data_IF_631081589557
#
_entry.id   IF_631081589557
#
_cell.length_a   1.000
_cell.length_b   1.000
_cell.length_c   1.000
_cell.angle_alpha   90.00
_cell.angle_beta   90.00
_cell.angle_gamma   90.00
#
_symmetry.space_group_name_H-M   'P 1'
#
loop_
_entity.id
_entity.type
_entity.pdbx_description
1 polymer ?
#
# COMPACT_ATOMS: atom_id res chain seq x y z
N UNK A 1 7.32 8.24 4.00
CA UNK A 1 8.65 7.35 4.02
C UNK A 1 8.37 6.09 5.23
N UNK A 2 7.81 4.98 4.32
CA UNK A 2 7.55 3.73 5.40
C UNK A 2 8.87 3.46 5.34
N UNK A 3 9.29 3.44 6.72
CA UNK A 3 10.75 2.92 7.08
C UNK A 3 10.72 2.09 6.93
N UNK A 4 11.62 1.07 6.32
CA UNK A 4 11.64 -0.84 5.89
C UNK A 4 11.75 -1.47 7.38
N UNK A 5 10.63 -2.09 7.59
CA UNK A 5 10.14 -3.07 8.88
C UNK A 5 12.08 -3.48 9.12
N UNK A 6 12.31 -3.52 10.60
CA UNK A 6 13.26 -4.37 10.87
C UNK A 6 12.62 -6.26 10.29
N UNK A 7 13.79 -6.64 9.51
CA UNK A 7 13.23 -7.89 9.18
C UNK A 7 13.27 -8.77 10.71
N UNK A 8 13.98 -8.30 10.96
CA UNK A 8 14.62 -9.66 13.07
C UNK A 8 12.68 -9.43 13.61
N UNK A 9 12.31 -9.04 13.07
CA UNK A 9 10.81 -8.68 14.18
C UNK A 9 10.03 -9.77 12.83
N UNK A 10 9.93 -9.26 11.78
CA UNK A 10 9.17 -10.47 10.89
C UNK A 10 9.32 -11.92 10.96
N UNK A 11 11.04 -12.42 11.06
CA UNK A 11 11.49 -13.24 11.40
C UNK A 11 11.03 -14.36 12.35
N UNK A 12 10.92 -13.37 14.01
CA UNK A 12 9.94 -13.78 15.02
C UNK A 12 8.58 -14.17 14.86
N UNK A 13 7.89 -13.49 14.12
CA UNK A 13 6.17 -13.53 14.12
C UNK A 13 6.33 -15.00 13.36
N UNK A 14 7.37 -15.54 12.17
CA UNK A 14 7.64 -16.11 11.41
C UNK A 14 8.21 -17.60 12.14
N UNK A 15 8.74 -17.40 13.05
CA UNK A 15 9.35 -18.42 13.98
C UNK A 15 8.45 -19.15 14.79
N UNK A 16 7.43 -18.17 15.12
CA UNK A 16 6.46 -18.49 16.46
C UNK A 16 5.46 -19.26 15.83
N UNK A 17 5.13 -18.85 14.31
CA UNK A 17 4.60 -20.44 13.67
C UNK A 17 4.75 -21.18 13.32
N UNK A 18 6.50 -21.35 12.69
CA UNK A 18 6.86 -22.92 12.94
C UNK A 18 6.89 -23.68 14.50
N UNK A 19 7.59 -23.17 15.28
CA UNK A 19 7.35 -23.51 16.17
C UNK A 19 6.11 -24.19 17.06
N UNK A 20 5.40 -23.60 17.18
CA UNK A 20 4.08 -23.73 17.57
C UNK A 20 3.02 -25.01 16.32
N UNK A 21 3.41 -24.59 15.32
CA UNK A 21 2.36 -25.30 13.78
C UNK A 21 1.02 -24.70 14.12
N UNK A 22 1.45 -23.28 13.90
CA UNK A 22 0.27 -22.16 13.94
C UNK A 22 -0.69 -22.54 12.77
N UNK A 23 -2.29 -22.75 13.06
CA UNK A 23 -3.44 -22.80 12.20
C UNK A 23 -4.11 -21.01 12.48
N UNK A 24 -4.42 -21.01 10.75
CA UNK A 24 -5.33 -19.84 11.01
C UNK A 24 -6.98 -20.15 10.90
N UNK A 25 -7.51 -19.12 11.60
CA UNK A 25 -7.13 -18.60 12.25
C UNK A 25 -6.45 -18.42 13.52
N UNK A 26 -5.14 -17.80 13.66
CA UNK A 26 -4.18 -18.03 14.82
C UNK A 26 -4.93 -17.59 15.91
N UNK A 27 -4.46 -18.72 17.21
CA UNK A 27 -5.10 -18.59 18.49
C UNK A 27 -4.48 -17.36 19.39
N UNK A 28 -4.86 -16.34 19.13
CA UNK A 28 -4.05 -15.42 19.56
C UNK A 28 -3.95 -15.06 21.28
N UNK A 29 -5.19 -15.65 21.58
CA UNK A 29 -5.15 -15.61 23.28
C UNK A 29 -4.45 -16.94 23.56
N UNK A 30 -4.78 -17.80 23.65
CA UNK A 30 -4.24 -19.44 24.15
C UNK A 30 -2.46 -18.96 23.78
N UNK A 31 -1.82 -18.24 22.80
CA UNK A 31 -0.55 -17.66 22.39
C UNK A 31 -0.27 -16.94 23.54
N UNK A 32 -1.12 -15.59 24.04
CA UNK A 32 -0.78 -14.57 25.01
C UNK A 32 -0.75 -15.45 26.45
N UNK A 33 -1.83 -16.12 26.67
CA UNK A 33 -1.81 -17.03 28.11
C UNK A 33 -0.92 -17.81 28.29
N UNK A 34 0.08 -18.23 27.03
CA UNK A 34 1.11 -18.98 27.54
C UNK A 34 2.36 -18.40 28.41
N UNK A 35 2.86 -16.97 27.62
CA UNK A 35 3.75 -15.99 27.79
C UNK A 35 3.38 -15.12 28.71
N UNK A 36 2.02 -14.52 28.94
CA UNK A 36 1.88 -13.59 29.99
C UNK A 36 0.35 -14.09 30.52
N UNK A 37 -0.08 -13.00 32.34
CA UNK A 37 -1.38 -13.23 32.50
C UNK A 37 -2.34 -12.14 31.71
N UNK A 38 -3.75 -12.68 31.02
CA UNK A 38 -4.46 -11.94 30.16
C UNK A 38 -5.73 -12.38 30.74
N UNK A 39 -5.65 -10.63 31.06
CA UNK A 39 -7.57 -10.27 31.58
C UNK A 39 -7.77 -8.97 30.56
N UNK A 40 -9.39 -9.79 30.41
CA UNK A 40 -10.20 -8.28 29.62
C UNK A 40 -11.13 -7.84 30.82
N UNK A 41 -10.33 -6.57 30.55
CA UNK A 41 -11.18 -5.30 31.53
C UNK A 41 -11.82 -4.19 31.02
N UNK A 42 -12.83 -3.49 31.10
CA UNK A 42 -13.53 -2.63 31.09
C UNK A 42 -12.17 -1.15 31.17
N UNK A 43 -11.52 -0.74 30.09
CA UNK A 43 -10.49 -0.20 30.26
C UNK A 43 -11.43 1.68 30.47
N UNK A 44 -10.51 2.14 31.51
CA UNK A 44 -10.71 3.63 31.32
C UNK A 44 -10.04 4.38 30.36
N UNK A 45 -10.60 5.50 29.21
CA UNK A 45 -10.08 6.10 27.82
C UNK A 45 -9.38 4.91 27.16
N UNK A 46 -9.74 5.53 25.44
CA UNK A 46 -9.82 5.04 24.74
C UNK A 46 -8.17 4.16 24.68
N UNK A 47 -8.02 2.94 25.63
CA UNK A 47 -7.08 2.44 25.36
C UNK A 47 -7.29 0.85 24.74
N UNK A 48 -6.08 0.36 24.37
CA UNK A 48 -7.21 -0.93 23.63
C UNK A 48 -6.38 -2.01 24.11
N UNK A 49 -5.29 -2.27 24.74
CA UNK A 49 -4.16 -2.79 24.65
C UNK A 49 -3.26 -2.17 26.30
N UNK A 50 -2.83 -2.99 27.00
CA UNK A 50 -1.79 -2.78 28.07
C UNK A 50 -1.07 -3.67 28.52
N UNK A 51 0.34 -3.67 28.57
CA UNK A 51 1.65 -4.56 29.06
C UNK A 51 2.12 -3.68 30.54
N UNK A 52 1.86 -4.89 31.77
CA UNK A 52 2.76 -4.52 32.83
C UNK A 52 3.45 -5.25 33.11
N UNK A 53 4.49 -4.70 34.10
CA UNK A 53 5.48 -5.98 34.54
C UNK A 53 6.55 -6.63 33.41
N UNK A 54 6.57 -5.93 32.01
CA UNK A 54 6.95 -6.69 31.02
C UNK A 54 8.42 -7.16 31.29
N UNK A 55 9.15 -8.04 31.33
CA UNK A 55 10.14 -8.50 31.62
C UNK A 55 11.34 -8.09 32.81
N UNK A 56 10.34 -7.98 34.08
CA UNK A 56 10.22 -7.34 34.93
C UNK A 56 10.82 -8.29 35.93
N UNK A 57 11.85 -8.44 37.03
CA UNK A 57 12.43 -9.93 36.87
C UNK A 57 12.00 -10.26 38.27
N UNK A 58 11.24 -11.41 38.40
CA UNK A 58 10.68 -12.43 39.27
C UNK A 58 9.08 -12.14 39.31
N UNK A 59 9.06 -11.64 38.01
CA UNK A 59 7.18 -11.35 37.88
C UNK A 59 6.86 -12.19 36.52
N UNK A 60 5.50 -12.17 36.33
CA UNK A 60 4.74 -12.94 35.22
C UNK A 60 4.45 -11.65 34.50
N UNK A 61 4.68 -11.49 33.09
CA UNK A 61 4.20 -10.01 32.46
C UNK A 61 2.37 -10.02 32.58
N UNK A 62 1.65 -9.09 32.58
CA UNK A 62 0.07 -8.89 32.98
C UNK A 62 -0.05 -8.31 31.55
N UNK A 63 -1.00 -8.59 31.00
CA UNK A 63 -1.79 -8.44 29.58
C UNK A 63 -3.65 -7.55 30.08
N UNK A 64 -3.73 -6.50 30.24
CA UNK A 64 -5.08 -6.36 29.98
C UNK A 64 -5.53 -5.64 28.16
N UNK A 65 -6.76 -6.27 27.82
CA UNK A 65 -7.58 -5.93 26.96
C UNK A 65 -8.15 -5.29 27.21
N UNK A 66 -8.95 -3.88 26.61
CA UNK A 66 -10.54 -3.50 26.09
C UNK A 66 -11.22 -4.86 26.23
N UNK A 67 -12.15 -4.80 27.09
CA UNK A 67 -13.23 -5.61 26.98
C UNK A 67 -14.72 -4.95 26.53
N UNK A 68 -15.03 -6.02 25.53
CA UNK A 68 -16.34 -5.29 24.34
C UNK A 68 -15.79 -4.89 23.01
N UNK A 69 -15.92 -4.49 21.92
CA UNK A 69 -15.60 -4.12 21.19
C UNK A 69 -15.81 -5.39 19.64
N UNK A 70 -15.24 -4.55 18.66
CA UNK A 70 -14.76 -5.74 17.27
C UNK A 70 -14.11 -7.18 17.62
N UNK A 71 -14.37 -8.03 17.80
CA UNK A 71 -13.19 -9.06 17.65
C UNK A 71 -12.11 -9.22 16.89
N UNK A 72 -12.20 -8.86 15.80
CA UNK A 72 -10.93 -8.58 14.72
C UNK A 72 -9.65 -7.59 15.67
N UNK A 73 -10.38 -6.14 16.33
CA UNK A 73 -9.48 -5.57 16.93
C UNK A 73 -8.79 -6.03 17.67
N UNK A 74 -9.74 -6.96 18.89
CA UNK A 74 -9.17 -7.64 20.04
C UNK A 74 -8.16 -8.42 19.65
N UNK A 75 -7.85 -9.04 18.73
CA UNK A 75 -7.27 -9.99 18.39
C UNK A 75 -5.96 -9.47 17.85
N UNK A 76 -6.38 -8.46 16.70
CA UNK A 76 -4.78 -7.59 16.38
C UNK A 76 -4.20 -6.44 17.77
N UNK A 77 -5.03 -6.20 18.78
CA UNK A 77 -4.25 -5.95 19.74
C UNK A 77 -3.93 -7.14 21.00
N UNK A 78 -4.35 -8.27 21.13
CA UNK A 78 -3.72 -9.62 21.75
C UNK A 78 -2.07 -9.84 20.50
N UNK A 79 -2.08 -9.77 19.55
CA UNK A 79 -0.89 -10.05 18.81
C UNK A 79 0.24 -8.74 18.72
N UNK A 80 -0.60 -7.92 18.92
CA UNK A 80 0.32 -6.44 19.00
C UNK A 80 1.24 -6.12 20.59
N UNK A 81 0.27 -6.93 21.51
CA UNK A 81 0.75 -6.94 22.60
C UNK A 81 1.76 -8.13 22.82
N UNK A 82 1.59 -9.19 22.49
CA UNK A 82 2.27 -10.42 21.84
C UNK A 82 4.13 -10.05 21.26
N UNK A 83 3.79 -9.16 20.57
CA UNK A 83 4.82 -8.71 20.14
C UNK A 83 5.87 -7.88 20.79
N UNK A 84 5.16 -6.64 22.05
CA UNK A 84 5.83 -6.68 23.18
C UNK A 84 6.53 -7.62 23.94
N UNK A 85 5.89 -8.18 24.26
CA UNK A 85 6.80 -9.58 25.18
C UNK A 85 8.11 -10.23 24.16
N UNK A 86 7.17 -10.53 22.98
CA UNK A 86 8.66 -11.17 22.28
C UNK A 86 9.56 -10.47 21.74
N UNK A 87 9.59 -9.61 21.76
CA UNK A 87 10.59 -8.89 20.73
C UNK A 87 11.67 -8.24 22.22
N UNK A 88 12.80 -8.86 22.22
CA UNK A 88 13.95 -8.75 22.88
C UNK A 88 14.14 -7.29 23.56
N UNK A 89 14.14 -6.67 22.83
CA UNK A 89 14.65 -4.82 23.06
C UNK A 89 13.82 -3.96 23.66
N UNK A 90 12.30 -4.87 23.66
CA UNK A 90 11.64 -4.22 24.12
C UNK A 90 11.21 -4.23 25.97
N UNK A 91 10.87 -2.82 26.56
CA UNK A 91 11.19 -3.15 28.09
C UNK A 91 10.54 -1.86 29.19
N UNK A 92 9.90 -2.38 30.19
CA UNK A 92 9.36 -1.14 30.73
C UNK A 92 7.51 -1.40 30.93
N UNK A 93 7.12 -0.54 31.46
CA UNK A 93 5.43 -0.04 31.26
C UNK A 93 5.23 0.45 29.82
N UNK A 94 4.37 -0.35 28.82
CA UNK A 94 3.65 -0.03 27.92
C UNK A 94 2.19 0.06 27.46
N UNK A 95 2.04 1.04 27.02
CA UNK A 95 0.26 1.36 27.09
C UNK A 95 -0.04 1.88 25.76
N UNK A 96 -0.49 0.60 25.12
CA UNK A 96 -1.34 1.32 23.35
C UNK A 96 -2.09 2.08 23.60
N UNK A 97 -1.51 4.01 23.15
CA UNK A 97 -2.74 4.96 22.74
C UNK A 97 -3.15 4.94 22.24
N UNK A 98 -4.76 5.54 21.47
CA UNK A 98 -5.37 5.63 20.18
C UNK A 98 -5.07 7.16 19.37
N UNK A 99 -4.53 8.13 20.75
CA UNK A 99 -4.28 9.49 20.28
C UNK A 99 -3.03 9.89 20.18
N UNK A 100 -2.22 9.77 19.65
CA UNK A 100 -0.47 10.25 19.29
C UNK A 100 -0.28 11.75 19.76
N UNK A 101 -0.63 12.63 20.72
CA UNK A 101 -1.02 13.84 20.49
C UNK A 101 -0.40 14.52 21.97
N UNK A 102 1.04 14.12 22.10
CA UNK A 102 2.30 14.27 22.97
C UNK A 102 3.44 13.95 22.77
N UNK A 103 4.29 14.28 23.34
CA UNK A 103 6.11 14.99 23.17
C UNK A 103 6.19 13.24 23.23
N UNK A 104 5.79 12.45 22.42
CA UNK A 104 5.91 10.61 22.53
C UNK A 104 7.68 10.83 22.11
N UNK A 105 8.38 10.04 23.44
CA UNK A 105 9.67 9.37 22.90
C UNK A 105 9.70 8.68 21.83
N UNK A 106 10.62 9.42 20.86
CA UNK A 106 11.39 8.67 19.55
C UNK A 106 11.05 7.10 19.66
N UNK A 107 11.71 6.43 21.03
CA UNK A 107 11.86 5.20 20.77
C UNK A 107 10.58 4.37 21.63
N UNK A 108 9.60 5.22 21.84
CA UNK A 108 8.61 4.36 22.22
C UNK A 108 7.83 4.44 20.85
N UNK A 109 7.72 5.11 20.02
CA UNK A 109 7.39 5.06 18.89
C UNK A 109 7.31 4.53 17.82
N UNK A 110 8.94 4.21 17.83
CA UNK A 110 9.43 3.49 16.93
C UNK A 110 9.36 1.35 17.80
N UNK A 111 9.16 0.84 18.94
CA UNK A 111 8.49 0.08 19.96
C UNK A 111 6.82 -0.10 19.22
N UNK A 112 5.78 0.31 18.94
CA UNK A 112 4.92 0.61 18.59
C UNK A 112 4.67 0.32 17.18
N UNK A 113 5.71 0.86 16.27
CA UNK A 113 5.70 0.52 14.88
C UNK A 113 6.34 -0.92 14.57
N UNK A 114 7.03 -1.46 15.39
CA UNK A 114 8.04 -2.59 15.69
C UNK A 114 6.71 -3.93 16.09
N UNK A 115 5.89 -3.63 16.94
CA UNK A 115 4.93 -4.20 17.47
C UNK A 115 3.83 -4.53 16.35
N UNK A 116 3.38 -3.66 16.17
CA UNK A 116 2.40 -3.35 14.74
C UNK A 116 2.67 -4.50 13.63
N UNK A 117 4.16 -3.89 13.48
CA UNK A 117 4.64 -5.08 12.22
C UNK A 117 4.89 -6.58 12.78
N UNK A 118 4.90 -7.05 14.19
CA UNK A 118 5.12 -8.26 14.75
C UNK A 118 3.66 -8.76 14.26
N UNK A 119 2.59 -8.06 14.97
CA UNK A 119 1.28 -8.42 14.63
C UNK A 119 0.59 -8.63 13.41
N UNK A 120 1.20 -8.21 12.74
CA UNK A 120 0.73 -7.96 11.04
C UNK A 120 1.28 -9.67 10.25
N UNK A 121 2.35 -9.43 10.56
CA UNK A 121 2.98 -10.77 10.02
C UNK A 121 2.73 -11.90 11.00
N UNK A 122 2.21 -11.60 12.02
CA UNK A 122 1.89 -13.10 12.79
C UNK A 122 0.67 -13.45 12.49
N UNK A 123 -0.83 -12.60 12.24
CA UNK A 123 -1.82 -12.59 11.98
C UNK A 123 -1.93 -12.77 10.69
N UNK A 124 -1.28 -12.43 9.48
CA UNK A 124 -1.41 -12.26 8.16
C UNK A 124 -0.24 -12.47 7.30
N UNK A 125 0.71 -13.64 7.48
CA UNK A 125 1.99 -14.23 7.45
C UNK A 125 2.21 -13.92 6.03
N UNK A 126 3.61 -13.26 5.51
CA UNK A 126 3.79 -13.03 3.97
C UNK A 126 3.58 -13.53 2.79
N UNK A 127 4.23 -15.24 3.05
CA UNK A 127 3.83 -16.28 2.27
C UNK A 127 2.25 -16.45 2.05
N UNK A 128 1.68 -16.45 3.02
CA UNK A 128 0.31 -16.52 3.21
C UNK A 128 -0.66 -15.51 2.21
N UNK A 129 -0.41 -14.59 2.48
CA UNK A 129 -1.21 -13.18 1.72
C UNK A 129 -0.88 -13.46 0.09
N UNK A 130 0.62 -13.75 0.02
CA UNK A 130 1.21 -13.97 -1.47
C UNK A 130 0.27 -15.33 -2.47
N UNK A 131 -0.01 -16.30 -1.03
CA UNK A 131 -0.89 -17.25 -2.25
C UNK A 131 -2.42 -16.71 -2.50
N UNK A 132 -2.58 -16.45 -1.34
CA UNK A 132 -3.87 -15.79 -2.00
C UNK A 132 -4.08 -14.93 -3.21
N UNK A 133 -3.32 -13.86 -3.28
CA UNK A 133 -2.89 -12.87 -4.14
C UNK A 133 -2.68 -13.69 -5.69
N UNK A 134 -2.14 -15.05 -5.29
CA UNK A 134 -1.94 -15.96 -6.97
C UNK A 134 -3.12 -16.62 -7.04
N UNK A 135 -3.91 -17.14 -6.08
CA UNK A 135 -4.94 -17.91 -6.26
C UNK A 135 -6.32 -17.55 -6.48
N UNK A 136 -6.40 -15.89 -6.40
CA UNK A 136 -7.54 -15.21 -6.66
C UNK A 136 -7.33 -14.05 -7.45
N UNK A 137 -8.41 -14.22 -8.32
CA UNK A 137 -8.52 -13.18 -10.01
C UNK A 137 -9.18 -11.96 -9.59
N UNK A 138 -9.95 -12.15 -8.70
CA UNK A 138 -11.05 -10.97 -8.27
C UNK A 138 -10.74 -10.55 -7.00
N UNK A 139 -10.61 -8.95 -7.15
CA UNK A 139 -10.16 -8.26 -5.92
C UNK A 139 -11.57 -8.51 -4.68
N UNK A 140 -12.35 -8.52 -5.27
CA UNK A 140 -13.52 -8.59 -4.12
C UNK A 140 -12.88 -9.81 -3.29
N UNK A 141 -13.09 -11.06 -3.88
CA UNK A 141 -13.03 -12.11 -3.29
C UNK A 141 -11.59 -12.52 -2.83
N UNK A 142 -10.45 -11.78 -2.94
CA UNK A 142 -9.53 -11.73 -2.42
C UNK A 142 -9.34 -11.46 -1.32
N UNK A 143 -9.90 -10.05 -1.27
CA UNK A 143 -10.13 -9.16 0.43
C UNK A 143 -10.96 -9.91 1.24
N UNK A 144 -12.28 -10.57 0.98
CA UNK A 144 -13.21 -11.33 1.75
C UNK A 144 -12.39 -12.57 1.92
N UNK A 145 -11.91 -13.41 1.31
CA UNK A 145 -11.27 -14.15 1.82
C UNK A 145 -9.99 -14.48 2.78
N UNK A 146 -8.87 -13.44 2.44
CA UNK A 146 -8.05 -12.76 3.68
C UNK A 146 -8.79 -12.56 4.57
N UNK A 147 -9.73 -11.57 4.85
CA UNK A 147 -10.26 -11.37 6.08
C UNK A 147 -10.92 -12.76 6.95
N UNK A 148 -11.44 -12.92 6.01
CA UNK A 148 -12.25 -14.43 6.85
C UNK A 148 -11.62 -15.77 7.32
N UNK A 149 -10.70 -16.14 6.28
CA UNK A 149 -9.83 -17.09 6.79
C UNK A 149 -8.75 -16.80 7.69
N UNK A 150 -8.11 -15.50 8.28
CA UNK A 150 -7.42 -15.01 8.80
C UNK A 150 -7.83 -14.56 10.00
N UNK A 151 -9.16 -14.17 10.19
CA UNK A 151 -9.97 -13.61 11.14
C UNK A 151 -9.37 -11.87 11.39
N UNK A 152 -9.43 -11.42 10.40
CA UNK A 152 -8.80 -9.58 10.22
C UNK A 152 -9.76 -8.67 9.76
N UNK A 153 -9.68 -7.64 9.87
CA UNK A 153 -10.72 -6.25 9.40
C UNK A 153 -10.46 -6.18 8.16
N UNK A 154 -11.40 -5.86 7.42
CA UNK A 154 -11.29 -5.46 5.77
C UNK A 154 -10.08 -4.50 5.56
N UNK A 155 -10.07 -3.51 6.17
CA UNK A 155 -8.99 -2.34 6.27
C UNK A 155 -7.77 -3.10 6.66
N UNK A 156 -7.92 -3.82 7.34
CA UNK A 156 -6.42 -4.76 7.66
C UNK A 156 -5.76 -5.57 6.70
N UNK A 157 -6.72 -6.32 6.15
CA UNK A 157 -6.73 -7.35 4.91
C UNK A 157 -6.26 -6.42 3.80
N UNK A 158 -6.98 -5.18 3.18
CA UNK A 158 -5.77 -3.89 2.46
C UNK A 158 -4.83 -4.21 2.42
N UNK A 159 -4.29 -3.14 3.80
CA UNK A 159 -3.29 -2.61 3.79
C UNK A 159 -2.30 -3.86 3.75
N UNK A 160 -2.55 -4.84 4.24
CA UNK A 160 -1.90 -5.90 3.93
C UNK A 160 -1.71 -6.98 2.91
N UNK A 161 -2.57 -7.04 1.84
CA UNK A 161 -2.40 -6.92 0.78
C UNK A 161 -1.78 -6.02 -0.39
N UNK A 162 -1.93 -4.99 -0.27
CA UNK A 162 -1.36 -4.14 -1.00
C UNK A 162 -0.48 -3.71 -0.70
N UNK A 163 0.34 -4.22 0.26
CA UNK A 163 2.39 -4.48 0.58
C UNK A 163 2.40 -5.46 -0.43
N UNK A 164 1.92 -6.30 -0.76
CA UNK A 164 2.35 -7.26 -2.09
C UNK A 164 2.04 -7.56 -3.08
N UNK A 165 0.63 -6.67 -3.68
CA UNK A 165 0.02 -6.65 -4.83
C UNK A 165 0.96 -6.22 -5.99
N UNK A 166 1.18 -6.43 -7.38
CA UNK A 166 2.20 -6.43 -8.21
C UNK A 166 1.95 -4.80 -8.12
N UNK A 167 2.79 -4.21 -8.77
CA UNK A 167 2.63 -2.54 -9.08
C UNK A 167 1.25 -2.06 -9.89
N UNK A 168 0.93 -0.85 -9.83
CA UNK A 168 0.05 -0.56 -11.02
C UNK A 168 -1.34 -0.96 -10.35
N UNK A 169 -1.65 -0.99 -8.69
CA UNK A 169 -2.73 -1.32 -8.81
C UNK A 169 -3.03 -0.11 -7.14
N UNK A 170 -4.10 -0.10 -7.13
CA UNK A 170 -4.58 1.28 -6.12
C UNK A 170 -5.82 0.91 -6.01
N UNK A 171 -6.54 0.95 -4.47
CA UNK A 171 -7.11 0.94 -3.51
C UNK A 171 -7.70 2.19 -2.94
N UNK A 172 -9.10 2.36 -2.79
CA UNK A 172 -9.52 3.46 -2.09
C UNK A 172 -10.84 3.12 -1.48
N UNK A 173 -10.91 3.11 0.30
CA UNK A 173 -12.44 2.63 0.51
C UNK A 173 -12.42 3.75 1.83
N UNK A 174 -13.46 3.95 2.71
CA UNK A 174 -14.36 4.28 3.52
C UNK A 174 -15.39 3.63 4.15
N UNK A 175 -15.79 3.46 5.11
CA UNK A 175 -16.52 3.12 6.32
C UNK A 175 -18.46 2.86 5.95
N UNK A 176 -18.53 3.98 5.09
CA UNK A 176 -19.50 4.66 3.89
C UNK A 176 -19.33 5.30 3.07
N UNK A 177 -20.56 5.70 2.21
CA UNK A 177 -19.99 6.46 1.34
C UNK A 177 -20.24 8.02 1.70
N UNK A 178 -21.09 7.89 3.09
CA UNK A 178 -20.69 9.67 3.55
C UNK A 178 -20.11 9.45 4.82
N UNK A 179 -18.98 8.76 5.21
CA UNK A 179 -18.01 8.61 5.47
C UNK A 179 -16.97 10.01 5.14
N UNK A 180 -16.04 10.95 5.97
CA UNK A 180 -15.44 12.08 5.69
C UNK A 180 -14.14 11.17 5.50
N UNK A 181 -13.91 9.99 6.33
CA UNK A 181 -12.82 9.75 6.51
C UNK A 181 -12.57 9.06 5.61
N UNK A 182 -11.51 8.89 4.32
CA UNK A 182 -10.99 8.31 2.88
C UNK A 182 -10.05 7.63 3.59
N UNK A 183 -9.37 6.14 2.98
CA UNK A 183 -7.67 5.85 2.94
C UNK A 183 -8.18 5.23 1.19
N UNK A 184 -6.36 6.10 0.90
CA UNK A 184 -5.92 5.32 -0.19
C UNK A 184 -4.39 4.39 -0.17
N UNK A 185 -4.66 3.41 -1.04
CA UNK A 185 -3.30 2.36 -0.81
C UNK A 185 -2.50 2.61 -2.15
N UNK A 186 -1.78 2.22 -2.12
CA UNK A 186 -1.22 1.94 -3.55
C UNK A 186 -0.20 0.97 -3.45
N UNK A 187 0.05 0.49 -4.17
CA UNK A 187 0.99 -1.39 -4.33
C UNK A 187 2.37 -0.68 -4.50
N UNK A 188 3.47 -1.43 -4.17
CA UNK A 188 4.60 -0.88 -4.62
C UNK A 188 5.24 -0.66 -5.60
N UNK A 189 6.06 0.57 -5.78
CA UNK A 189 6.08 0.83 -6.95
C UNK A 189 5.35 1.50 -8.23
N UNK A 190 3.97 1.52 -7.99
CA UNK A 190 2.41 2.13 -8.95
C UNK A 190 3.45 3.88 -8.65
N UNK A 191 3.34 3.90 -10.23
CA UNK A 191 3.87 5.21 -10.98
C UNK A 191 2.49 6.45 -10.96
N UNK A 192 1.50 5.51 -11.18
CA UNK A 192 0.12 6.19 -11.82
C UNK A 192 0.13 7.28 -10.36
N UNK A 193 -0.12 8.63 -10.26
CA UNK A 193 -0.53 9.41 -9.78
C UNK A 193 -2.05 10.17 -9.54
N UNK A 194 -2.72 9.42 -9.08
CA UNK A 194 -4.25 9.62 -8.65
C UNK A 194 -4.30 10.44 -7.39
N UNK A 195 -4.99 11.66 -7.23
CA UNK A 195 -5.29 12.39 -5.86
C UNK A 195 -6.00 11.09 -5.37
N UNK A 196 -6.05 11.39 -4.06
CA UNK A 196 -6.46 10.87 -3.00
C UNK A 196 -7.78 11.24 -3.24
N UNK A 197 -8.42 12.34 -3.60
CA UNK A 197 -9.58 12.76 -3.63
C UNK A 197 -10.39 12.46 -5.15
N UNK A 198 -8.92 11.93 -6.36
CA UNK A 198 -9.92 11.96 -7.40
C UNK A 198 -9.95 10.32 -7.48
N UNK A 199 -9.37 9.59 -6.70
CA UNK A 199 -10.39 8.01 -6.45
C UNK A 199 -11.80 8.23 -6.12
N UNK A 200 -12.18 9.01 -5.77
CA UNK A 200 -13.65 8.89 -5.44
C UNK A 200 -14.20 10.13 -5.96
N UNK A 201 -13.73 10.54 -7.57
CA UNK A 201 -14.59 11.18 -8.63
C UNK A 201 -14.38 10.82 -9.73
N UNK A 202 -16.14 9.92 -10.01
CA UNK A 202 -16.08 9.20 -11.02
C UNK A 202 -15.52 10.31 -12.88
N UNK A 203 -16.03 11.22 -12.54
CA UNK A 203 -15.55 12.12 -14.03
C UNK A 203 -13.65 12.07 -14.15
N UNK A 204 -12.95 12.30 -12.99
CA UNK A 204 -11.43 12.58 -12.90
C UNK A 204 -11.24 10.98 -13.01
N UNK A 205 -11.68 9.59 -12.59
CA UNK A 205 -11.23 8.34 -12.64
C UNK A 205 -11.46 7.97 -14.20
N UNK A 206 -12.47 8.06 -14.95
CA UNK A 206 -12.89 8.07 -16.41
C UNK A 206 -11.80 8.64 -16.82
N UNK A 207 -10.84 9.63 -16.83
CA UNK A 207 -10.05 10.62 -17.33
C UNK A 207 -8.81 9.73 -17.58
N UNK A 208 -8.48 8.81 -16.49
CA UNK A 208 -7.11 8.14 -16.42
C UNK A 208 -7.34 6.81 -17.65
N UNK A 209 -6.85 7.25 -18.97
CA UNK A 209 -6.68 6.53 -20.29
C UNK A 209 -5.42 5.28 -19.62
N UNK A 210 -6.42 3.50 -20.25
CA UNK A 210 -6.12 2.59 -19.98
C UNK A 210 -6.16 2.02 -18.48
N UNK A 211 -6.71 2.76 -17.77
CA UNK A 211 -7.07 1.58 -15.99
C UNK A 211 -8.13 1.21 -16.03
N UNK A 212 -8.35 -0.12 -15.42
CA UNK A 212 -9.57 -0.80 -15.56
C UNK A 212 -9.96 0.06 -13.62
N UNK A 213 -11.61 0.05 -13.93
CA UNK A 213 -11.72 0.69 -12.40
C UNK A 213 -13.02 0.07 -11.76
N UNK A 214 -12.93 -0.53 -10.84
CA UNK A 214 -14.37 -1.71 -10.19
C UNK A 214 -14.54 -0.77 -8.74
N UNK A 215 -16.08 -1.08 -8.62
CA UNK A 215 -16.56 -0.15 -7.15
C UNK A 215 -17.04 -1.55 -6.62
N UNK A 216 -16.95 -1.38 -5.50
CA UNK A 216 -17.99 -2.67 -5.10
C UNK A 216 -17.89 -2.41 -3.25
N UNK A 217 -18.94 -3.32 -2.59
CA UNK A 217 -18.90 -2.92 -0.92
C UNK A 217 -18.78 -4.23 -0.69
N UNK A 218 -17.77 -4.06 0.34
CA UNK A 218 -17.67 -4.94 0.97
C UNK A 218 -18.13 -4.78 2.80
N UNK A 219 -19.37 -5.65 3.17
CA UNK A 219 -19.67 -5.62 4.31
C UNK A 219 -20.50 -3.62 4.33
N UNK A 220 -20.11 -2.64 5.32
CA UNK A 220 -20.40 -1.45 5.13
C UNK A 220 -19.47 -0.50 4.35
N UNK A 221 -17.73 -1.55 3.81
CA UNK A 221 -16.97 -0.68 3.57
C UNK A 221 -17.36 -0.55 1.88
N UNK A 222 -17.79 1.29 1.55
CA UNK A 222 -17.40 1.22 -0.16
C UNK A 222 -15.52 1.13 -0.48
N UNK A 223 -15.33 0.86 -1.13
CA UNK A 223 -14.35 0.22 -1.84
C UNK A 223 -14.09 0.78 -3.61
N UNK A 224 -13.47 1.20 -3.87
CA UNK A 224 -12.95 1.60 -5.11
C UNK A 224 -11.60 1.38 -5.62
N UNK A 225 -11.45 0.20 -6.27
CA UNK A 225 -9.78 -0.33 -6.83
C UNK A 225 -9.96 -0.18 -8.49
N UNK A 226 -8.78 0.15 -8.75
CA UNK A 226 -8.06 0.47 -9.94
C UNK A 226 -6.76 -0.09 -10.58
N UNK A 227 -6.55 -0.58 -11.27
CA UNK A 227 -5.56 -1.26 -12.12
C UNK A 227 -4.80 -0.95 -12.97
N UNK A 228 -3.61 -0.78 -13.65
CA UNK A 228 -3.13 -0.23 -14.87
C UNK A 228 -2.20 -1.31 -15.63
N UNK A 229 -2.37 -1.14 -16.67
CA UNK A 229 -1.53 -2.20 -17.80
C UNK A 229 0.01 -1.88 -17.21
N UNK A 230 1.10 -3.53 -16.85
CA UNK A 230 2.23 -2.96 -16.82
C UNK A 230 2.80 -2.50 -18.05
N UNK A 231 2.17 -3.11 -18.82
CA UNK A 231 2.48 -3.13 -21.05
C UNK A 231 1.38 -2.36 -21.64
N UNK A 232 2.11 -1.26 -22.43
CA UNK A 232 1.15 -0.72 -23.29
C UNK A 232 1.58 -0.87 -24.69
N UNK A 233 1.10 -1.02 -25.51
CA UNK A 233 1.46 -1.29 -27.13
C UNK A 233 2.53 0.23 -27.57
N UNK A 234 3.73 0.16 -28.08
CA UNK A 234 4.11 1.03 -28.88
C UNK A 234 3.47 1.32 -29.94
N UNK A 235 2.42 3.20 -30.20
CA UNK A 235 2.45 3.38 -31.60
C UNK A 235 3.44 3.18 -32.89
N UNK A 236 3.18 2.61 -33.59
CA UNK A 236 3.90 2.44 -35.13
C UNK A 236 4.41 3.94 -35.28
N UNK A 237 5.81 4.24 -35.41
CA UNK A 237 6.43 5.68 -35.72
C UNK A 237 6.37 5.52 -37.33
N UNK A 238 5.72 6.66 -37.60
CA UNK A 238 5.41 6.87 -38.91
C UNK A 238 6.08 8.47 -38.98
N UNK A 239 6.13 9.20 -38.00
CA UNK A 239 6.17 10.77 -38.32
C UNK A 239 7.82 10.71 -38.91
N UNK A 240 7.91 11.19 -39.63
CA UNK A 240 9.69 11.36 -40.19
C UNK A 240 10.67 12.28 -39.51
N UNK A 241 9.89 13.21 -38.32
CA UNK A 241 10.56 14.21 -37.88
C UNK A 241 11.00 14.16 -36.69
N UNK A 242 11.80 14.80 -36.34
CA UNK A 242 12.85 14.57 -34.68
C UNK A 242 11.36 15.00 -33.69
N UNK A 243 11.48 13.78 -32.26
CA UNK A 243 10.68 13.76 -31.34
C UNK A 243 10.64 15.05 -30.58
N UNK A 244 11.65 16.17 -31.13
CA UNK A 244 11.92 17.58 -30.65
C UNK A 244 10.61 18.33 -31.39
N UNK A 245 10.47 18.24 -32.86
CA UNK A 245 10.05 18.78 -33.58
C UNK A 245 8.34 19.17 -33.38
N UNK A 246 8.46 17.67 -32.64
CA UNK A 246 6.82 16.46 -32.99
C UNK A 246 6.39 17.36 -31.22
N UNK A 247 6.87 17.10 -30.55
CA UNK A 247 6.79 17.83 -29.11
C UNK A 247 6.43 19.21 -29.07
N UNK A 248 7.07 19.97 -29.83
CA UNK A 248 6.93 21.38 -30.09
C UNK A 248 5.90 21.98 -30.83
N UNK A 249 5.24 21.38 -31.35
CA UNK A 249 3.93 21.38 -32.23
C UNK A 249 2.98 20.81 -31.52
N UNK A 250 2.84 19.38 -30.74
CA UNK A 250 1.94 19.09 -29.48
C UNK A 250 1.93 20.34 -28.43
N UNK A 251 2.54 20.52 -28.38
CA UNK A 251 2.20 21.94 -26.86
C UNK A 251 1.88 22.96 -28.12
N UNK A 252 2.42 23.34 -28.66
CA UNK A 252 1.65 24.55 -29.48
C UNK A 252 0.34 24.66 -29.86
N UNK A 253 0.16 23.68 -30.48
CA UNK A 253 -1.73 23.42 -30.23
C UNK A 253 -2.57 23.73 -28.77
N UNK A 254 -1.51 23.60 -27.42
CA UNK A 254 -2.72 23.87 -26.55
C UNK A 254 -2.17 24.82 -25.61
N UNK A 255 -1.04 25.42 -26.17
CA UNK A 255 0.15 26.35 -24.95
C UNK A 255 0.23 27.53 -25.94
N UNK A 256 -0.23 29.24 -25.67
CA UNK A 256 0.81 30.04 -26.18
C UNK A 256 2.27 30.04 -25.95
N UNK A 257 3.12 29.98 -24.34
CA UNK A 257 3.96 29.73 -23.97
C UNK A 257 3.95 27.94 -23.57
N UNK A 258 4.87 27.69 -24.52
CA UNK A 258 5.47 25.98 -24.46
C UNK A 258 6.76 26.05 -23.67
N UNK A 259 7.27 27.07 -23.39
CA UNK A 259 8.70 26.87 -22.44
C UNK A 259 8.40 25.93 -20.90
N UNK A 260 7.38 26.29 -20.12
CA UNK A 260 7.18 25.44 -18.75
C UNK A 260 6.52 23.80 -19.25
N UNK A 261 5.37 23.79 -20.11
CA UNK A 261 5.04 22.55 -20.20
C UNK A 261 6.17 21.94 -20.82
N UNK A 262 7.19 22.26 -21.76
CA UNK A 262 8.03 21.05 -22.59
C UNK A 262 9.28 20.79 -21.60
N UNK A 263 9.27 21.92 -20.50
CA UNK A 263 10.27 20.99 -19.47
C UNK A 263 9.79 19.99 -18.24
N UNK A 264 8.54 20.48 -18.02
CA UNK A 264 7.86 19.44 -17.43
C UNK A 264 7.86 18.00 -17.89
N UNK A 265 7.18 18.11 -19.23
CA UNK A 265 7.44 16.86 -20.09
C UNK A 265 8.49 16.07 -20.12
N UNK A 266 9.46 17.35 -20.50
CA UNK A 266 11.20 16.44 -20.53
C UNK A 266 11.23 16.05 -19.59
N UNK A 267 10.91 16.08 -18.06
CA UNK A 267 11.35 15.84 -16.72
C UNK A 267 10.52 14.50 -17.04
N UNK A 268 9.33 14.78 -17.24
CA UNK A 268 8.33 13.18 -16.63
C UNK A 268 8.87 12.13 -17.69
N UNK A 269 9.60 12.07 -18.83
CA UNK A 269 9.79 11.34 -19.79
C UNK A 269 11.30 10.96 -19.12
N UNK A 270 12.15 11.63 -18.97
CA UNK A 270 13.20 11.73 -18.62
C UNK A 270 13.55 10.36 -17.39
N UNK A 271 12.57 10.31 -16.54
CA UNK A 271 12.95 9.39 -15.65
C UNK A 271 12.72 7.91 -16.44
N UNK A 272 11.97 7.71 -17.29
CA UNK A 272 11.78 6.85 -17.96
C UNK A 272 13.42 6.27 -18.32
N UNK A 273 14.40 7.35 -18.65
CA UNK A 273 15.79 6.74 -18.61
C UNK A 273 16.30 6.31 -17.70
N UNK A 274 15.81 6.85 -16.38
CA UNK A 274 16.77 6.10 -15.15
C UNK A 274 15.82 4.64 -14.81
N UNK A 275 14.53 4.47 -15.04
CA UNK A 275 13.69 3.24 -15.15
C UNK A 275 14.57 2.36 -15.74
N UNK A 276 15.44 2.25 -17.34
CA UNK A 276 16.13 2.05 -17.71
C UNK A 276 17.28 1.00 -17.34
N UNK A 277 17.18 1.70 -16.15
CA UNK A 277 18.35 0.65 -14.91
C UNK A 277 17.34 -0.96 -14.92
N UNK A 278 16.09 -1.03 -14.64
CA UNK A 278 15.54 -1.94 -14.33
C UNK A 278 14.77 -2.72 -15.41
N UNK A 279 14.43 -1.86 -16.10
CA UNK A 279 14.00 -2.72 -17.41
C UNK A 279 14.22 -2.28 -19.29
N UNK A 280 14.17 -3.06 -20.72
CA UNK A 280 14.55 -2.39 -21.25
C UNK A 280 13.08 -2.36 -22.65
N UNK A 281 12.50 -2.80 -21.85
CA UNK A 281 11.15 -3.14 -22.82
C UNK A 281 10.48 -2.48 -22.96
N UNK A 282 10.57 -1.64 -24.02
CA UNK A 282 9.88 -0.72 -25.03
C UNK A 282 8.12 -0.54 -24.16
N UNK A 283 7.26 -1.00 -24.34
CA UNK A 283 6.24 -1.34 -24.15
C UNK A 283 6.11 -0.95 -22.39
N UNK A 284 6.94 -1.20 -21.27
CA UNK A 284 7.10 -1.40 -19.93
C UNK A 284 7.54 0.11 -19.74
N UNK A 285 8.13 0.53 -20.47
CA UNK A 285 8.85 1.69 -20.23
C UNK A 285 7.82 2.92 -20.90
N UNK A 286 7.17 2.30 -22.25
CA UNK A 286 5.89 3.44 -22.46
C UNK A 286 4.63 3.82 -21.18
N UNK A 287 4.37 2.27 -20.97
CA UNK A 287 3.01 2.31 -19.83
C UNK A 287 3.41 3.06 -18.47
N UNK A 288 4.75 3.27 -18.48
CA UNK A 288 5.24 4.27 -17.01
C UNK A 288 5.04 5.83 -17.74
N UNK A 289 5.73 6.14 -18.85
CA UNK A 289 5.40 7.40 -19.01
C UNK A 289 3.98 7.91 -19.23
N UNK A 290 3.18 7.19 -19.79
CA UNK A 290 2.13 7.21 -19.84
C UNK A 290 1.40 7.33 -18.35
N UNK A 291 1.76 6.51 -17.35
CA UNK A 291 0.68 6.55 -16.42
C UNK A 291 1.54 7.46 -15.62
N UNK A 292 2.81 8.32 -15.56
CA UNK A 292 2.84 9.44 -14.83
C UNK A 292 2.74 10.61 -15.60
N UNK A 293 2.54 10.59 -16.69
CA UNK A 293 1.98 11.91 -17.44
C UNK A 293 0.00 11.93 -17.03
N UNK A 294 -0.63 11.14 -17.06
CA UNK A 294 -2.51 10.74 -17.05
C UNK A 294 -2.24 11.36 -15.59
N UNK A 295 -1.54 11.17 -14.42
CA UNK A 295 -2.09 12.36 -13.11
C UNK A 295 -1.72 13.45 -13.31
N UNK A 296 -1.45 13.93 -14.31
CA UNK A 296 -1.39 15.85 -14.88
C UNK A 296 -2.23 15.80 -15.55
N UNK A 297 -3.31 16.46 -15.37
CA UNK A 297 -4.62 16.97 -15.28
C UNK A 297 -4.42 18.00 -16.50
N UNK A 298 -3.52 18.97 -16.45
CA UNK A 298 -3.15 20.18 -17.59
C UNK A 298 -2.33 19.02 -18.92
N UNK A 299 -2.59 17.68 -19.04
CA UNK A 299 -1.57 17.48 -20.01
C UNK A 299 -2.97 16.22 -20.54
N UNK A 300 -3.74 16.29 -19.96
CA UNK A 300 -5.00 15.19 -20.32
C UNK A 300 -5.20 15.26 -22.01
N UNK A 301 -5.89 16.88 -22.32
CA UNK A 301 -5.58 17.12 -24.21
C UNK A 301 -4.71 16.36 -24.75
N UNK A 302 -2.92 16.67 -24.34
CA UNK A 302 -2.11 15.41 -25.11
C UNK A 302 -2.45 14.13 -25.43
N UNK A 303 -2.50 13.37 -24.68
CA UNK A 303 -2.81 11.99 -24.06
C UNK A 303 -4.10 11.85 -24.92
N UNK A 304 -5.15 12.26 -25.79
CA UNK A 304 -5.88 12.62 -26.81
C UNK A 304 -5.07 12.59 -28.49
N UNK A 305 -3.73 12.62 -28.24
CA UNK A 305 -2.87 13.02 -29.40
C UNK A 305 -2.33 12.16 -29.87
N UNK A 306 -2.70 11.74 -30.89
CA UNK A 306 -1.49 10.37 -32.06
C UNK A 306 -0.03 10.94 -32.18
N UNK A 307 -0.22 12.18 -32.33
CA UNK A 307 1.32 12.90 -32.83
C UNK A 307 1.98 12.90 -31.16
N UNK A 308 1.45 13.10 -30.24
CA UNK A 308 2.01 12.62 -28.71
C UNK A 308 2.54 11.52 -28.59
N UNK A 309 1.81 10.57 -28.77
CA UNK A 309 2.12 9.06 -28.46
C UNK A 309 3.51 9.12 -29.62
N UNK A 310 3.51 9.51 -30.97
CA UNK A 310 4.77 9.79 -31.76
C UNK A 310 5.92 9.96 -30.82
N UNK A 311 5.60 11.07 -30.34
CA UNK A 311 6.69 11.70 -29.67
C UNK A 311 7.69 10.94 -28.73
N UNK A 312 6.33 10.26 -27.50
CA UNK A 312 6.66 9.29 -26.78
C UNK A 312 8.00 8.12 -27.41
N UNK A 313 6.74 7.43 -28.05
CA UNK A 313 7.80 6.47 -28.97
C UNK A 313 9.21 6.96 -29.27
N UNK A 314 9.27 7.53 -30.31
CA UNK A 314 10.41 8.09 -30.55
C UNK A 314 11.63 8.02 -29.35
N UNK A 315 11.09 9.05 -28.64
CA UNK A 315 12.34 9.43 -27.35
C UNK A 315 12.21 8.32 -26.76
N UNK A 316 11.31 7.33 -25.87
CA UNK A 316 11.71 5.82 -25.74
C UNK A 316 12.96 5.36 -26.26
N UNK A 317 12.63 5.09 -27.53
CA UNK A 317 13.45 4.27 -28.61
C UNK A 317 14.93 5.13 -28.41
N UNK A 318 15.11 6.31 -28.83
CA UNK A 318 16.42 6.94 -28.64
C UNK A 318 17.06 7.02 -26.94
N UNK A 319 16.38 6.68 -26.13
CA UNK A 319 16.88 6.60 -24.57
C UNK A 319 17.28 5.16 -24.47
N UNK A 320 16.83 3.96 -25.77
CA UNK A 320 17.17 2.25 -25.75
C UNK A 320 18.84 2.21 -25.99
N UNK A 321 18.58 3.09 -27.37
CA UNK A 321 20.04 3.39 -28.54
C UNK A 321 20.91 4.02 -27.98
N UNK A 322 20.84 4.63 -26.68
CA UNK A 322 22.19 4.99 -26.48
C UNK A 322 22.21 4.69 -25.08
N UNK A 323 21.82 3.56 -24.87
CA UNK A 323 22.13 2.27 -23.18
C UNK A 323 23.07 1.31 -23.89
N UNK A 324 21.99 1.09 -25.35
CA UNK A 324 23.03 -0.56 -25.83
C UNK A 324 24.26 -0.17 -26.02
#
# INVERSE_FOLDING_TARGET
>A
MVREVDERILRLARRLHRKNNLKFPVPVEDLVRSYADLKFIDMPFDIDGLCMDLKAIGTRTKVFVKKGGYRTRQRFTLAHELGHILIPWHTGNIIDHTDLNGDIDLLYWFMEGEANAFASELLMPEDCVRNYIKEYHDIRELIEGVAEDLDVSIPAAIFRIFRFMPKNNIIGFSYSEHDDKRYVVRSPGTKVRISDSSLFDDEELDSFHNGEVFNFNIGPYCIRYATFPNHLDLPEIYDPRDWREILIECLSCFYDDIKSPRQRINGLISVVNSDLRSSVDERELYAQFIHRISGHAEFSMLLEKDIFHQFAAKRIKEFIEKKI
#
